data_IF_071751494725
#
_entry.id   IF_071751494725
#
_cell.length_a   1.000
_cell.length_b   1.000
_cell.length_c   1.000
_cell.angle_alpha   90.00
_cell.angle_beta   90.00
_cell.angle_gamma   90.00
#
_symmetry.space_group_name_H-M   'P 1'
#
loop_
_entity.id
_entity.type
_entity.pdbx_description
1 polymer ?
#
# COMPACT_ATOMS: atom_id res chain seq x y z
N UNK A 1 -2.79 -0.18 8.25
CA UNK A 1 -1.53 0.79 7.84
C UNK A 1 -1.33 0.39 6.32
N UNK A 2 -0.75 1.75 6.15
CA UNK A 2 -0.39 1.21 4.58
C UNK A 2 1.41 1.38 4.17
N UNK A 3 2.19 0.62 3.88
CA UNK A 3 3.33 0.64 4.03
C UNK A 3 4.25 0.59 2.63
N UNK A 4 4.93 1.29 2.05
CA UNK A 4 5.89 1.37 0.50
C UNK A 4 7.23 1.54 0.87
N UNK A 5 7.57 -0.05 0.40
CA UNK A 5 8.81 0.63 0.55
C UNK A 5 9.59 -0.80 -1.44
N UNK A 6 10.66 -0.42 -2.13
CA UNK A 6 11.07 -1.21 -3.00
C UNK A 6 12.35 -1.76 -2.80
N UNK A 7 13.14 -2.45 -3.34
CA UNK A 7 14.23 -2.80 -3.67
C UNK A 7 15.06 -1.40 -3.97
N UNK A 8 16.27 -1.23 -2.79
CA UNK A 8 16.47 -1.71 -1.32
C UNK A 8 16.01 -1.10 -0.49
N UNK A 9 15.20 -2.42 0.12
CA UNK A 9 13.85 -2.12 1.51
C UNK A 9 14.39 -0.92 2.27
N UNK A 10 13.80 -0.06 2.80
CA UNK A 10 14.20 0.90 3.65
C UNK A 10 14.33 -0.24 4.92
N UNK A 11 14.80 -0.35 6.20
CA UNK A 11 14.96 -0.69 7.43
C UNK A 11 14.03 -0.64 7.81
N UNK A 12 13.95 0.80 8.53
CA UNK A 12 12.76 1.35 9.26
C UNK A 12 11.01 0.82 8.96
N UNK A 13 10.93 0.67 7.32
CA UNK A 13 9.70 0.53 6.77
C UNK A 13 9.38 -1.49 7.01
N UNK A 14 10.49 -2.08 7.11
CA UNK A 14 10.62 -3.63 7.41
C UNK A 14 10.34 -3.95 8.81
N UNK A 15 10.88 -3.04 9.87
CA UNK A 15 10.45 -3.06 11.41
C UNK A 15 9.20 -2.53 11.84
N UNK A 16 9.18 -1.46 10.73
CA UNK A 16 7.52 -0.95 10.95
C UNK A 16 6.62 -1.88 10.77
N UNK A 17 6.64 -2.44 9.74
CA UNK A 17 5.77 -3.66 9.38
C UNK A 17 5.75 -5.02 10.29
N UNK A 18 6.85 -4.99 10.61
CA UNK A 18 7.41 -6.48 11.69
C UNK A 18 6.56 -6.04 13.17
N UNK A 19 6.18 -4.74 13.78
CA UNK A 19 5.81 -4.04 14.90
C UNK A 19 4.42 -3.88 14.46
N UNK A 20 3.65 -3.93 12.93
CA UNK A 20 2.58 -3.75 12.83
C UNK A 20 1.71 -5.02 12.80
N UNK A 21 2.65 -6.12 12.75
CA UNK A 21 2.16 -7.39 12.49
C UNK A 21 2.13 -7.85 13.80
N UNK A 22 3.03 -7.66 15.13
CA UNK A 22 3.07 -7.95 16.24
C UNK A 22 1.77 -7.40 17.54
N UNK A 23 1.65 -6.46 16.69
CA UNK A 23 0.46 -5.38 17.01
C UNK A 23 -0.84 -5.98 16.01
N UNK A 24 -0.81 -6.96 15.43
CA UNK A 24 -2.46 -7.53 15.31
C UNK A 24 -2.70 -6.21 14.11
N UNK A 25 -1.97 -5.15 13.99
CA UNK A 25 -2.29 -4.00 12.62
C UNK A 25 -3.08 -5.16 11.70
N UNK A 26 -3.59 -4.32 10.95
CA UNK A 26 -4.70 -4.91 8.94
C UNK A 26 -3.05 -3.91 8.44
N UNK A 27 -2.53 -4.63 7.23
CA UNK A 27 -1.41 -4.17 6.73
C UNK A 27 -1.76 -4.14 4.96
N UNK A 28 -2.07 -2.98 4.20
CA UNK A 28 -1.57 -2.87 2.86
C UNK A 28 0.23 -2.87 2.33
N UNK A 29 0.47 -3.59 1.90
CA UNK A 29 1.95 -3.32 1.26
C UNK A 29 1.70 -2.88 0.02
N UNK A 30 2.56 -2.25 -0.87
CA UNK A 30 2.77 -1.43 -2.17
C UNK A 30 4.12 -1.72 -2.39
N UNK A 31 4.86 -2.48 -3.25
CA UNK A 31 6.02 -2.88 -2.97
C UNK A 31 6.24 -3.71 -4.38
N UNK A 32 7.87 -4.41 -4.79
CA UNK A 32 8.26 -4.75 -6.28
C UNK A 32 8.36 -6.25 -6.53
N UNK A 33 7.82 -6.68 -5.02
CA UNK A 33 7.69 -8.49 -5.35
C UNK A 33 7.19 -8.84 -4.21
N UNK A 34 6.45 -10.12 -4.73
CA UNK A 34 5.40 -10.77 -3.74
C UNK A 34 6.75 -11.73 -3.06
N UNK A 35 8.00 -11.57 -2.56
CA UNK A 35 8.84 -11.91 -1.69
C UNK A 35 9.53 -11.16 -0.99
N UNK A 36 8.99 -9.47 -0.81
CA UNK A 36 9.78 -8.78 -0.62
C UNK A 36 9.32 -9.10 1.22
N UNK A 37 10.03 -8.70 2.14
CA UNK A 37 10.19 -8.26 3.65
C UNK A 37 8.72 -7.82 4.03
N UNK A 38 7.62 -6.69 3.20
CA UNK A 38 6.44 -6.13 3.07
C UNK A 38 5.64 -7.17 2.79
N UNK A 39 5.77 -7.87 1.50
CA UNK A 39 4.61 -8.85 1.56
C UNK A 39 4.24 -9.84 2.43
N UNK A 40 5.25 -10.39 3.25
CA UNK A 40 5.38 -11.58 4.45
C UNK A 40 4.18 -10.78 5.80
N UNK A 41 4.76 -9.91 5.65
CA UNK A 41 3.16 -9.58 6.81
C UNK A 41 2.10 -8.83 6.99
N UNK A 42 1.69 -8.52 4.86
CA UNK A 42 0.59 -7.96 4.82
C UNK A 42 -0.49 -8.99 4.47
N UNK A 43 -1.92 -8.58 4.83
CA UNK A 43 -3.04 -8.88 4.60
C UNK A 43 -3.71 -8.65 2.74
N UNK A 44 -3.30 -7.60 2.47
CA UNK A 44 -3.12 -6.97 1.11
C UNK A 44 -1.68 -6.67 -0.18
N UNK A 45 -1.14 -7.19 -0.60
CA UNK A 45 0.02 -7.10 -1.49
C UNK A 45 -0.66 -6.34 -3.03
N UNK A 46 -0.03 -5.14 -2.99
CA UNK A 46 -0.06 -4.50 -4.84
C UNK A 46 1.50 -4.94 -4.86
N UNK A 47 1.58 -5.98 -5.97
CA UNK A 47 3.21 -5.49 -6.15
C UNK A 47 3.09 -4.39 -7.58
N UNK A 48 3.80 -3.33 -7.46
CA UNK A 48 3.74 -2.60 -8.79
C UNK A 48 5.45 -2.54 -9.59
N UNK A 49 5.52 -2.86 -10.36
CA UNK A 49 6.73 -2.66 -11.46
C UNK A 49 6.73 -1.28 -11.72
N UNK A 50 8.00 -0.20 -11.14
CA UNK A 50 7.97 0.68 -11.40
C UNK A 50 8.92 1.03 -12.76
N UNK A 51 8.90 2.41 -13.47
CA UNK A 51 10.49 2.87 -14.58
C UNK A 51 11.25 2.86 -13.97
N UNK A 52 12.35 2.41 -14.25
CA UNK A 52 13.73 2.69 -13.59
C UNK A 52 14.77 3.01 -14.88
N UNK A 53 15.96 3.89 -14.29
CA UNK A 53 16.94 4.20 -15.26
C UNK A 53 18.20 5.06 -14.44
N UNK A 54 18.92 4.24 -14.48
CA UNK A 54 20.15 4.16 -13.88
C UNK A 54 20.14 4.40 -12.07
N UNK A 55 18.91 3.72 -11.86
CA UNK A 55 19.00 3.84 -10.23
C UNK A 55 18.07 4.60 -9.97
N UNK A 56 17.46 5.60 -10.59
CA UNK A 56 16.17 6.56 -10.51
C UNK A 56 15.26 5.77 -10.65
N UNK A 57 14.33 5.68 -9.48
CA UNK A 57 12.98 4.96 -9.48
C UNK A 57 11.72 6.01 -10.03
N UNK A 58 10.87 6.18 -10.63
CA UNK A 58 9.93 7.05 -11.07
C UNK A 58 8.72 6.95 -9.92
N UNK A 59 8.73 6.05 -9.37
CA UNK A 59 7.74 5.95 -8.22
C UNK A 59 5.88 6.31 -8.78
N UNK A 60 5.54 6.72 -9.93
CA UNK A 60 4.37 7.12 -10.53
C UNK A 60 3.37 6.33 -10.21
N UNK A 61 3.90 5.18 -10.52
CA UNK A 61 2.50 4.05 -10.96
C UNK A 61 2.18 3.76 -9.56
N UNK A 62 3.24 3.73 -8.25
CA UNK A 62 2.77 3.28 -6.88
C UNK A 62 1.98 4.64 -6.21
N UNK A 63 1.97 5.62 -6.51
CA UNK A 63 1.03 7.22 -6.09
C UNK A 63 -0.02 7.28 -7.12
N UNK A 64 -0.19 6.57 -8.33
CA UNK A 64 -1.21 6.83 -9.22
C UNK A 64 -2.10 5.51 -8.59
N UNK A 65 -1.58 4.26 -8.13
CA UNK A 65 -2.34 3.33 -7.28
C UNK A 65 -2.85 3.88 -6.21
N UNK A 66 -2.22 4.81 -4.83
CA UNK A 66 -2.39 5.08 -4.23
C UNK A 66 -3.63 6.49 -3.85
N UNK A 67 -3.55 7.02 -5.18
CA UNK A 67 -4.28 7.80 -5.17
C UNK A 67 -5.92 7.10 -6.13
N UNK A 68 -6.02 6.10 -6.64
CA UNK A 68 -6.80 5.53 -7.06
C UNK A 68 -7.59 4.49 -6.13
N UNK A 69 -6.49 4.11 -5.13
CA UNK A 69 -7.65 3.76 -3.41
C UNK A 69 -8.28 4.54 -2.78
N UNK A 70 -7.57 6.39 -3.13
CA UNK A 70 -8.07 6.89 -1.55
C UNK A 70 -9.40 7.75 -2.42
N UNK A 71 -9.44 8.14 -3.78
CA UNK A 71 -10.35 8.53 -4.56
C UNK A 71 -12.10 7.24 -4.61
N UNK A 72 -11.69 5.82 -4.35
CA UNK A 72 -12.51 4.79 -4.65
C UNK A 72 -13.16 4.36 -3.33
N UNK A 73 -12.08 4.85 -1.71
CA UNK A 73 -12.80 4.67 -0.64
C UNK A 73 -13.37 5.90 -0.80
N UNK A 74 -13.32 7.23 -1.40
CA UNK A 74 -14.13 8.39 -0.75
C UNK A 74 -15.49 8.24 -1.86
N UNK A 75 -15.67 7.66 -2.65
CA UNK A 75 -16.73 7.23 -3.64
C UNK A 75 -17.48 6.53 -3.01
N UNK A 76 -16.52 5.25 -2.75
CA UNK A 76 -17.96 4.16 -2.13
C UNK A 76 -18.19 4.79 -0.27
N UNK A 77 -17.57 5.42 0.50
CA UNK A 77 -18.15 5.94 1.63
C UNK A 77 -19.19 7.02 1.29
N UNK A 78 -19.21 7.70 0.33
CA UNK A 78 -20.40 8.68 -0.10
C UNK A 78 -21.58 7.76 -0.61
N UNK A 79 -21.14 6.83 -1.29
CA UNK A 79 -22.55 5.86 -1.66
C UNK A 79 -23.07 5.24 -0.24
N UNK A 80 -22.30 4.77 0.60
CA UNK A 80 -23.23 4.42 2.07
C UNK A 80 -24.10 5.53 2.67
N UNK A 81 -22.72 6.51 2.20
CA UNK A 81 -24.14 7.84 3.24
C UNK A 81 -25.03 7.80 2.68
N UNK A 82 -25.40 8.29 1.23
CA UNK A 82 -26.42 8.58 0.87
C UNK A 82 -27.48 7.53 0.84
N UNK A 83 -26.87 6.30 0.62
CA UNK A 83 -27.87 5.06 1.11
C UNK A 83 -28.30 5.11 2.72
N UNK A 84 -27.77 5.20 3.55
CA UNK A 84 -28.34 5.49 4.88
C UNK A 84 -29.09 6.79 5.52
N UNK A 85 -28.93 7.85 4.17
CA UNK A 85 -30.03 9.01 4.28
C UNK A 85 -31.19 8.77 3.39
N UNK A 86 -31.07 7.94 2.65
CA UNK A 86 -32.99 7.74 2.39
C UNK A 86 -33.21 6.35 2.90
N UNK A 87 -32.81 5.51 3.85
CA UNK A 87 -33.69 4.63 4.69
C UNK A 87 -33.99 5.29 6.06
#
# INVERSE_FOLDING_TARGET
MVAVSFSPYAREVVELVELGAQRKARQIAITDSQVSPLAAFSDVCFVVREAQVDGFRSQVASLCLAQTLAVSLALNSSQESEAKQKA
#
